data_IF_158326317945
#
_entry.id   IF_158326317945
#
_cell.length_a   1.000
_cell.length_b   1.000
_cell.length_c   1.000
_cell.angle_alpha   90.00
_cell.angle_beta   90.00
_cell.angle_gamma   90.00
#
_symmetry.space_group_name_H-M   'P 1'
#
loop_
_entity.id
_entity.type
_entity.pdbx_description
1 polymer ?
#
# COMPACT_ATOMS: atom_id res chain seq x y z
N UNK A 1 1.15 -16.95 -8.19
CA UNK A 1 1.21 -15.82 -7.58
C UNK A 1 1.55 -14.64 -8.12
N UNK A 2 2.79 -14.15 -8.70
CA UNK A 2 3.27 -12.63 -9.08
C UNK A 2 2.51 -12.41 -10.48
N UNK A 3 2.29 -13.38 -11.47
CA UNK A 3 0.93 -12.97 -12.89
C UNK A 3 -0.67 -12.57 -11.95
N UNK A 4 -0.88 -13.18 -10.73
CA UNK A 4 -2.13 -12.85 -10.68
C UNK A 4 -2.18 -11.54 -9.73
N UNK A 5 -1.51 -10.93 -9.27
CA UNK A 5 -1.22 -9.75 -8.55
C UNK A 5 -0.99 -8.42 -9.43
N UNK A 6 -0.06 -9.02 -10.83
CA UNK A 6 -0.11 -7.82 -11.67
C UNK A 6 -1.45 -7.59 -12.48
N UNK A 7 -2.04 -9.53 -13.15
CA UNK A 7 -3.52 -9.15 -13.43
C UNK A 7 -4.38 -8.05 -12.80
N UNK A 8 -4.30 -8.35 -11.42
CA UNK A 8 -5.36 -7.64 -10.46
C UNK A 8 -4.71 -6.10 -10.46
N UNK A 9 -3.87 -6.12 -10.10
CA UNK A 9 -3.76 -4.52 -10.54
C UNK A 9 -3.77 -4.03 -11.81
N UNK A 10 -3.25 -3.83 -13.45
CA UNK A 10 -3.25 -3.39 -14.58
C UNK A 10 -5.12 -3.79 -14.48
N UNK A 11 -5.43 -4.60 -14.02
CA UNK A 11 -7.11 -4.61 -14.20
C UNK A 11 -8.01 -3.43 -14.01
N UNK A 12 -7.56 -2.89 -12.41
CA UNK A 12 -8.38 -1.89 -12.09
C UNK A 12 -7.33 -0.47 -12.07
N UNK A 13 -6.12 -0.48 -12.18
CA UNK A 13 -5.18 0.51 -12.42
C UNK A 13 -4.96 1.17 -14.03
N UNK A 14 -5.05 2.22 -14.15
CA UNK A 14 -4.47 3.15 -15.51
C UNK A 14 -3.21 3.36 -15.97
N UNK A 15 -2.52 3.89 -16.71
CA UNK A 15 -1.60 4.44 -17.11
C UNK A 15 -1.08 5.41 -15.97
N UNK A 16 -2.46 6.50 -15.55
CA UNK A 16 -2.24 7.98 -15.37
C UNK A 16 -2.63 8.17 -14.06
N UNK A 17 -2.74 6.64 -13.35
CA UNK A 17 -3.94 6.71 -12.54
C UNK A 17 -2.75 6.90 -11.35
N UNK A 18 -2.56 7.45 -10.19
CA UNK A 18 -1.69 7.53 -9.13
C UNK A 18 -2.15 6.04 -8.07
N UNK A 19 -1.05 5.25 -8.03
CA UNK A 19 -0.79 4.75 -6.63
C UNK A 19 -0.39 5.02 -5.91
N UNK A 20 -0.31 4.68 -4.69
CA UNK A 20 0.24 4.48 -3.46
C UNK A 20 0.43 3.29 -2.99
N UNK A 21 1.85 2.42 -2.84
CA UNK A 21 2.20 1.64 -2.36
C UNK A 21 2.50 1.95 -0.62
N UNK A 22 1.92 1.37 0.03
CA UNK A 22 2.13 1.29 1.63
C UNK A 22 3.76 0.25 2.51
N UNK A 23 4.44 0.03 1.52
CA UNK A 23 5.73 -0.49 1.83
C UNK A 23 5.69 -2.18 1.64
N UNK A 24 6.42 -2.79 1.85
CA UNK A 24 6.65 -4.50 1.96
C UNK A 24 6.27 -5.25 0.67
N UNK A 25 6.83 -4.21 -0.50
CA UNK A 25 6.10 -4.51 -2.00
C UNK A 25 6.73 -5.43 -2.57
N UNK A 26 8.01 -6.19 -2.34
CA UNK A 26 8.02 -7.48 -2.18
C UNK A 26 9.37 -8.29 -1.66
N UNK A 27 9.31 -9.26 -1.17
CA UNK A 27 10.35 -10.39 -0.46
C UNK A 27 11.44 -11.31 -1.71
N UNK A 28 10.87 -10.81 -3.24
CA UNK A 28 11.75 -11.21 -4.08
C UNK A 28 13.46 -10.60 -4.10
N UNK A 29 14.17 -10.97 -5.24
CA UNK A 29 15.53 -10.44 -5.19
C UNK A 29 15.10 -8.71 -6.01
N UNK A 30 16.01 -8.21 -6.15
CA UNK A 30 16.27 -6.79 -6.75
C UNK A 30 15.37 -6.77 -8.16
N UNK A 31 16.13 -7.93 -8.97
CA UNK A 31 15.85 -8.24 -10.39
C UNK A 31 14.29 -8.76 -10.96
N UNK A 32 13.84 -9.63 -9.78
CA UNK A 32 12.47 -9.58 -9.80
C UNK A 32 11.71 -9.29 -9.66
N UNK A 33 11.88 -8.15 -8.45
CA UNK A 33 10.85 -7.31 -7.72
C UNK A 33 11.05 -5.74 -9.37
N UNK A 34 12.17 -5.85 -9.57
CA UNK A 34 12.50 -4.74 -11.26
C UNK A 34 11.69 -5.35 -11.97
N UNK A 35 11.14 -6.31 -12.64
CA UNK A 35 10.38 -7.07 -13.34
C UNK A 35 9.02 -6.99 -13.27
N UNK A 36 8.75 -7.08 -11.93
CA UNK A 36 7.36 -6.20 -11.45
C UNK A 36 6.86 -5.56 -11.77
N UNK A 37 7.76 -4.58 -10.73
CA UNK A 37 7.21 -2.78 -11.41
C UNK A 37 7.26 -2.25 -12.49
N UNK A 38 8.37 -2.91 -13.59
CA UNK A 38 8.00 -2.87 -15.16
C UNK A 38 6.84 -2.82 -15.31
N UNK A 39 5.81 -3.97 -15.03
CA UNK A 39 4.74 -4.10 -15.71
C UNK A 39 3.29 -3.68 -15.03
N UNK A 40 3.83 -2.76 -13.69
CA UNK A 40 2.74 -2.59 -12.88
C UNK A 40 2.28 -1.02 -13.77
N UNK A 41 0.98 -0.78 -14.17
CA UNK A 41 0.65 0.36 -14.52
C UNK A 41 0.79 1.27 -13.43
N UNK A 42 0.69 3.07 -13.72
CA UNK A 42 0.30 3.56 -13.18
C UNK A 42 1.17 4.85 -12.29
N UNK A 43 1.29 5.65 -11.94
CA UNK A 43 2.40 6.74 -11.78
C UNK A 43 2.05 6.34 -10.04
N UNK A 44 3.22 5.58 -9.79
CA UNK A 44 3.39 5.13 -8.53
C UNK A 44 4.58 5.58 -7.05
N UNK A 45 3.71 6.03 -6.30
CA UNK A 45 4.22 6.48 -5.11
C UNK A 45 4.45 5.40 -4.14
N UNK A 46 6.22 5.87 -3.27
CA UNK A 46 6.07 4.68 -2.24
C UNK A 46 5.93 4.82 -0.83
N UNK A 47 5.60 4.20 -0.03
CA UNK A 47 5.77 4.53 1.90
C UNK A 47 6.68 3.51 2.27
N UNK A 48 7.44 3.86 2.40
CA UNK A 48 8.61 2.60 2.82
C UNK A 48 8.62 1.87 4.35
N UNK A 49 8.48 0.41 4.14
CA UNK A 49 8.19 -0.68 4.77
C UNK A 49 9.54 -1.08 4.85
N UNK A 50 9.09 -1.99 6.74
CA UNK A 50 10.60 -2.32 7.45
C UNK A 50 11.43 -3.47 6.24
N UNK A 51 10.41 -4.07 5.44
CA UNK A 51 10.92 -4.81 4.30
C UNK A 51 11.76 -4.52 2.89
N UNK A 52 11.43 -3.78 2.98
CA UNK A 52 12.20 -2.50 1.93
C UNK A 52 13.62 -1.60 2.18
N UNK A 53 13.88 -1.50 3.41
CA UNK A 53 15.07 -1.19 4.08
C UNK A 53 15.81 -1.95 4.23
N UNK A 54 15.43 -3.65 4.47
CA UNK A 54 16.04 -4.65 4.88
C UNK A 54 16.23 -5.86 4.52
N UNK A 55 15.33 -5.73 2.77
CA UNK A 55 15.10 -7.13 2.23
C UNK A 55 15.64 -7.55 1.44
N UNK A 56 15.88 -8.29 0.23
CA UNK A 56 16.30 -8.64 -0.55
C UNK A 56 16.26 -7.55 -1.71
N UNK A 57 15.63 -7.09 -1.83
CA UNK A 57 15.74 -6.07 -2.94
C UNK A 57 16.02 -4.54 -2.25
N UNK A 58 16.84 -4.47 -1.06
CA UNK A 58 16.80 -3.36 -0.42
C UNK A 58 18.13 -2.19 -1.40
N UNK A 59 18.30 -2.60 -2.27
CA UNK A 59 18.80 -1.60 -3.12
C UNK A 59 18.10 -0.63 -3.78
N UNK A 60 17.12 -1.62 -4.66
CA UNK A 60 15.97 -1.19 -5.34
C UNK A 60 15.35 0.15 -4.45
N UNK A 61 14.89 0.02 -3.39
CA UNK A 61 13.81 0.70 -2.49
C UNK A 61 14.91 2.08 -1.95
N UNK A 62 16.09 1.49 -1.61
CA UNK A 62 16.69 2.38 -0.84
C UNK A 62 17.91 3.75 -1.97
N UNK A 63 18.35 3.22 -3.13
CA UNK A 63 19.11 3.64 -4.17
C UNK A 63 18.54 3.89 -5.38
N UNK A 64 18.03 2.65 -5.70
CA UNK A 64 17.62 2.97 -7.34
C UNK A 64 15.96 3.14 -7.32
N UNK A 65 15.12 3.70 -6.31
CA UNK A 65 14.02 3.92 -6.17
C UNK A 65 12.75 4.77 -6.97
N UNK A 66 13.71 5.92 -8.00
CA UNK A 66 13.17 6.58 -8.83
C UNK A 66 13.34 6.13 -10.14
N UNK A 67 13.90 5.28 -10.42
CA UNK A 67 13.37 4.42 -11.01
C UNK A 67 12.04 3.61 -11.31
N UNK A 68 11.70 3.35 -10.77
CA UNK A 68 9.97 3.23 -10.50
C UNK A 68 8.68 4.11 -9.55
N UNK A 69 9.46 4.58 -8.93
CA UNK A 69 8.57 5.65 -8.15
C UNK A 69 8.97 7.32 -8.47
N UNK A 70 7.51 7.90 -8.05
CA UNK A 70 8.17 9.60 -8.57
C UNK A 70 8.22 10.15 -6.98
N UNK A 71 7.83 9.49 -5.85
CA UNK A 71 8.47 9.87 -4.47
C UNK A 71 8.46 8.65 -3.50
N UNK A 72 9.28 9.22 -2.30
CA UNK A 72 9.23 8.27 -1.21
C UNK A 72 8.87 8.56 -0.09
N UNK A 73 8.11 8.56 0.93
CA UNK A 73 8.18 8.87 2.13
C UNK A 73 7.87 7.48 3.31
N UNK A 74 8.14 8.04 4.68
CA UNK A 74 8.18 7.11 5.90
C UNK A 74 6.75 7.84 5.83
N UNK A 75 6.13 8.45 5.54
CA UNK A 75 4.75 9.12 6.45
C UNK A 75 4.02 9.95 5.12
N UNK A 76 3.00 9.90 4.68
CA UNK A 76 2.58 11.18 4.47
C UNK A 76 0.86 11.55 4.29
N UNK A 77 1.09 12.50 4.32
CA UNK A 77 -0.34 13.52 4.61
C UNK A 77 -1.35 13.59 3.16
N UNK A 78 -2.10 13.05 2.46
CA UNK A 78 -2.58 12.96 1.57
C UNK A 78 -4.26 13.61 1.57
N UNK A 79 -4.18 14.74 0.74
CA UNK A 79 -5.67 15.14 0.51
C UNK A 79 -6.08 15.14 -0.67
N UNK A 80 -7.42 14.25 -1.23
CA UNK A 80 -7.89 14.59 -2.39
C UNK A 80 -9.45 15.07 -2.58
N UNK A 81 -9.73 16.26 -2.66
CA UNK A 81 -10.90 16.39 -2.48
C UNK A 81 -11.54 16.46 -1.25
N UNK A 82 -12.62 16.00 -0.61
CA UNK A 82 -12.71 15.82 1.02
C UNK A 82 -12.12 14.55 1.48
N UNK A 83 -11.56 13.46 1.00
CA UNK A 83 -10.78 12.79 1.79
C UNK A 83 -9.43 13.33 2.04
N UNK A 84 -9.09 12.89 3.23
CA UNK A 84 -7.92 13.05 3.82
C UNK A 84 -7.25 11.98 4.81
N UNK A 85 -5.89 11.52 4.12
CA UNK A 85 -5.37 10.45 4.77
C UNK A 85 -4.29 10.19 5.20
N UNK A 86 -3.61 9.67 6.08
CA UNK A 86 -2.17 9.95 7.09
C UNK A 86 -1.96 8.12 6.26
N UNK A 87 -0.93 8.28 5.37
CA UNK A 87 -0.28 6.91 5.06
C UNK A 87 1.14 6.52 5.79
N UNK A 88 0.69 5.44 6.02
CA UNK A 88 1.96 4.71 6.67
C UNK A 88 2.14 3.25 6.52
N UNK A 89 3.24 2.98 6.66
CA UNK A 89 3.57 1.05 6.60
C UNK A 89 2.94 0.45 7.91
N UNK A 90 3.52 1.48 9.20
CA UNK A 90 2.52 0.71 10.10
C UNK A 90 1.24 1.17 10.65
N UNK A 91 0.20 0.45 11.68
CA UNK A 91 -1.21 0.87 11.96
C UNK A 91 -0.59 1.58 13.15
N UNK A 92 -0.90 2.97 12.85
CA UNK A 92 -0.87 3.53 14.19
C UNK A 92 -1.89 4.23 15.75
N UNK A 93 -1.52 3.84 16.96
CA UNK A 93 -2.53 3.90 18.25
C UNK A 93 -3.32 5.58 18.02
N UNK A 94 -2.48 6.60 17.61
CA UNK A 94 -3.57 7.79 16.93
C UNK A 94 -2.54 8.71 16.10
N UNK A 95 -3.61 9.21 15.60
CA UNK A 95 -3.73 10.62 14.49
C UNK A 95 -4.08 11.75 14.28
N UNK A 96 -3.87 11.95 13.43
CA UNK A 96 -4.93 13.84 12.83
C UNK A 96 -6.19 13.28 13.35
N UNK A 97 -6.93 14.53 13.96
CA UNK A 97 -8.20 14.67 14.00
C UNK A 97 -8.92 14.74 11.61
N UNK A 98 -9.43 13.77 12.22
CA UNK A 98 -10.41 14.07 10.31
C UNK A 98 -9.93 13.27 9.72
N UNK A 99 -8.48 12.29 9.66
CA UNK A 99 -7.90 12.09 8.60
C UNK A 99 -8.29 10.19 9.19
N UNK A 100 -8.36 9.36 7.77
CA UNK A 100 -8.20 8.49 8.13
C UNK A 100 -7.10 7.54 7.37
N UNK A 101 -6.13 6.86 8.67
CA UNK A 101 -5.12 5.98 8.80
C UNK A 101 -5.29 4.70 7.74
N UNK A 102 -4.41 4.72 6.67
CA UNK A 102 -3.92 3.82 6.29
C UNK A 102 -2.85 2.96 6.08
N UNK A 103 -2.41 1.57 6.30
CA UNK A 103 -1.59 1.10 6.55
C UNK A 103 -1.37 -0.69 5.74
N UNK A 104 -0.42 -1.37 6.10
CA UNK A 104 -0.07 -2.61 5.80
C UNK A 104 0.58 -3.13 7.10
N UNK A 105 1.65 -4.09 6.79
CA UNK A 105 2.29 -4.50 7.83
C UNK A 105 2.18 -6.15 8.33
N UNK A 106 0.72 -5.91 8.34
CA UNK A 106 -0.06 -6.83 9.55
C UNK A 106 -0.15 -8.26 8.79
N UNK A 107 -0.18 -8.46 7.84
CA UNK A 107 -0.45 -9.50 7.11
C UNK A 107 -2.06 -9.91 6.69
N UNK A 108 -2.80 -9.36 7.40
CA UNK A 108 -3.97 -9.88 7.98
C UNK A 108 -3.93 -10.91 9.35
N UNK A 109 -3.02 -10.21 10.46
CA UNK A 109 -3.07 -10.74 11.54
C UNK A 109 -4.00 -10.79 12.21
N UNK A 110 -3.98 -12.29 12.35
CA UNK A 110 -5.80 -13.12 13.12
C UNK A 110 -5.64 -11.88 14.84
N UNK A 111 -6.80 -11.53 15.24
CA UNK A 111 -6.91 -10.81 15.76
C UNK A 111 -6.34 -9.33 16.72
N UNK A 112 -6.14 -8.14 14.57
CA UNK A 112 -5.93 -7.25 14.86
C UNK A 112 -7.07 -6.40 14.93
N UNK A 113 -7.35 -5.61 15.19
CA UNK A 113 -8.78 -5.09 14.79
C UNK A 113 -8.20 -3.25 14.37
N UNK A 114 -8.97 -2.61 13.11
CA UNK A 114 -8.80 -1.71 13.22
C UNK A 114 -9.14 -1.22 14.03
N UNK A 115 -9.09 0.32 14.33
CA UNK A 115 -9.49 1.80 15.29
C UNK A 115 -10.93 2.14 13.96
N UNK A 116 -11.62 2.96 14.58
CA UNK A 116 -12.06 3.60 13.54
C UNK A 116 -11.52 5.00 13.12
N UNK A 117 -12.12 4.82 11.56
CA UNK A 117 -10.61 5.64 10.79
C UNK A 117 -9.71 5.18 10.47
N UNK A 118 -9.63 3.95 10.65
CA UNK A 118 -8.22 3.05 10.67
C UNK A 118 -9.03 1.97 9.74
N UNK A 119 -8.02 1.38 8.49
CA UNK A 119 -8.12 0.42 7.38
C UNK A 119 -6.20 -0.39 7.09
N UNK A 120 -6.49 -1.56 7.13
CA UNK A 120 -5.48 -2.23 6.35
C UNK A 120 -5.51 -2.80 4.75
N UNK A 121 -4.64 -1.76 4.37
CA UNK A 121 -5.07 -1.59 2.64
C UNK A 121 -3.87 -2.76 2.25
N UNK A 122 -3.23 -3.71 2.98
CA UNK A 122 -1.95 -4.92 2.50
C UNK A 122 -2.72 -5.70 1.27
N UNK A 123 -2.18 -6.25 0.73
CA UNK A 123 -2.88 -7.09 -0.40
C UNK A 123 -3.07 -8.35 0.00
N UNK A 124 -3.00 -8.50 0.60
CA UNK A 124 -3.13 -10.03 1.42
C UNK A 124 -4.57 -9.66 1.82
N UNK A 125 -4.89 -8.47 2.97
CA UNK A 125 -5.97 -7.99 3.22
C UNK A 125 -7.06 -7.78 2.52
N UNK A 126 -6.88 -7.92 1.03
CA UNK A 126 -7.63 -6.54 0.31
C UNK A 126 -7.72 -7.98 -1.47
N UNK A 127 -7.44 -8.96 -1.35
CA UNK A 127 -8.00 -9.62 -2.57
C UNK A 127 -6.87 -9.22 -3.56
N UNK A 128 -5.60 -9.39 -3.27
CA UNK A 128 -4.65 -8.94 -4.08
C UNK A 128 -4.84 -7.94 -5.26
N UNK A 129 -5.54 -7.07 -4.68
CA UNK A 129 -6.07 -6.06 -5.76
C UNK A 129 -6.04 -4.55 -5.07
N UNK A 130 -5.75 -3.70 -5.67
CA UNK A 130 -5.36 -2.26 -5.34
C UNK A 130 -6.95 -1.91 -4.60
N UNK A 131 -6.94 -0.79 -3.89
CA UNK A 131 -8.01 -0.18 -3.69
C UNK A 131 -8.45 1.33 -3.84
N UNK A 132 -9.34 1.93 -4.64
CA UNK A 132 -9.92 3.12 -4.34
C UNK A 132 -9.72 3.95 -3.09
N UNK A 133 -8.99 4.85 -3.63
CA UNK A 133 -9.80 5.75 -1.93
C UNK A 133 -10.56 6.29 -1.49
N UNK A 134 -11.71 6.34 -1.85
CA UNK A 134 -12.42 6.39 -1.93
C UNK A 134 -13.71 4.79 -1.22
N UNK A 135 -13.26 3.76 -1.46
CA UNK A 135 -13.80 2.86 -0.81
C UNK A 135 -12.66 2.57 0.38
N UNK A 136 -11.49 2.99 0.35
CA UNK A 136 -10.34 2.56 1.45
C UNK A 136 -11.59 3.69 2.79
N UNK A 137 -11.76 4.82 1.55
CA UNK A 137 -12.11 5.95 2.94
C UNK A 137 -13.16 5.34 3.93
N UNK A 138 -14.50 5.03 2.37
CA UNK A 138 -15.90 4.72 3.35
C UNK A 138 -15.62 3.35 4.03
N UNK A 139 -14.96 2.35 4.33
CA UNK A 139 -14.78 1.22 5.07
C UNK A 139 -13.69 1.52 6.06
N UNK A 140 -13.14 2.37 6.33
CA UNK A 140 -12.58 2.63 7.34
C UNK A 140 -13.74 3.46 8.07
N UNK A 141 -14.45 4.33 7.40
CA UNK A 141 -15.27 4.59 8.51
C UNK A 141 -16.51 4.17 8.86
N UNK A 142 -17.13 2.90 8.10
CA UNK A 142 -17.99 1.86 8.64
C UNK A 142 -17.37 1.28 9.31
N UNK A 143 -16.36 1.27 9.97
CA UNK A 143 -15.50 0.35 10.96
C UNK A 143 -15.64 -1.54 10.15
N UNK A 144 -15.66 -0.90 8.55
CA UNK A 144 -15.24 -2.42 8.44
C UNK A 144 -13.95 -3.32 8.28
N UNK A 145 -13.73 -4.24 8.59
CA UNK A 145 -12.08 -5.19 8.76
C UNK A 145 -11.86 -5.62 7.35
N UNK A 146 -10.15 -5.29 7.08
CA UNK A 146 -10.10 -6.03 6.02
C UNK A 146 -10.67 -7.70 5.78
N UNK A 147 -10.31 -8.12 4.68
CA UNK A 147 -10.71 -9.00 4.08
C UNK A 147 -9.69 -10.48 4.59
N UNK A 148 -10.01 -11.24 5.16
CA UNK A 148 -9.03 -12.26 5.91
C UNK A 148 -9.05 -13.70 4.93
N UNK A 149 -7.94 -13.43 4.33
CA UNK A 149 -7.99 -14.75 3.09
C UNK A 149 -7.34 -15.77 4.34
N UNK A 150 -8.34 -17.03 4.65
CA UNK A 150 -7.43 -18.28 5.17
C UNK A 150 -8.45 -19.24 5.16
#
# INVERSE_FOLDING_TARGET
MNECLIKNWNSVVGKEDHIWFLGDFSFGKYEETAEILAQLKGVKHLIVGNHDRKGRAEKLFNRDWENWFVDKHDYYRLKIGEYKFVLCHFPFSSWERGYVNLHGHLHSLAGYKNKWRQYDVGADANNYTPLLMEDAWNRAINGEKSVDFY
#
